data_IF_343131414268
#
_entry.id   IF_343131414268
#
_cell.length_a   1.000
_cell.length_b   1.000
_cell.length_c   1.000
_cell.angle_alpha   90.00
_cell.angle_beta   90.00
_cell.angle_gamma   90.00
#
_symmetry.space_group_name_H-M   'P 1'
#
loop_
_entity.id
_entity.type
_entity.pdbx_description
1 polymer ?
#
# COMPACT_ATOMS: atom_id res chain seq x y z
N UNK A 1 6.17 6.63 19.74
CA UNK A 1 7.73 6.95 19.94
C UNK A 1 8.12 6.21 21.29
N UNK A 2 7.15 5.63 22.50
CA UNK A 2 8.03 5.44 23.33
C UNK A 2 8.65 4.38 23.29
N UNK A 3 8.83 3.55 22.42
CA UNK A 3 10.05 2.28 22.32
C UNK A 3 11.41 2.94 21.94
N UNK A 4 11.63 3.46 21.02
CA UNK A 4 12.52 4.11 20.34
C UNK A 4 13.28 4.98 21.38
N UNK A 5 12.85 5.88 22.43
CA UNK A 5 12.70 6.70 23.50
C UNK A 5 13.46 5.58 24.47
N UNK A 6 13.11 4.79 24.83
CA UNK A 6 13.39 3.91 25.62
C UNK A 6 14.53 2.97 25.37
N UNK A 7 14.69 2.84 24.21
CA UNK A 7 16.08 2.02 23.20
C UNK A 7 17.12 3.23 23.33
N UNK A 8 16.69 4.60 23.39
CA UNK A 8 17.61 5.38 23.61
C UNK A 8 18.01 6.24 22.28
N UNK A 9 17.02 6.16 21.81
CA UNK A 9 16.73 6.32 20.07
C UNK A 9 16.28 8.04 19.80
N UNK A 10 16.92 8.35 18.93
CA UNK A 10 16.10 9.70 18.49
C UNK A 10 14.59 9.22 17.81
N UNK A 11 13.07 10.09 18.08
CA UNK A 11 12.08 9.66 17.65
C UNK A 11 12.38 9.12 16.02
N UNK A 12 12.59 9.66 15.56
CA UNK A 12 12.65 9.97 14.08
C UNK A 12 13.71 8.78 13.60
N UNK A 13 14.61 8.32 14.40
CA UNK A 13 15.37 7.10 13.98
C UNK A 13 14.99 5.57 13.53
N UNK A 14 13.23 5.83 13.12
CA UNK A 14 12.72 4.71 12.59
C UNK A 14 12.19 5.45 10.75
N UNK A 15 12.37 4.26 9.96
CA UNK A 15 11.34 4.77 8.55
C UNK A 15 10.45 3.33 8.52
N UNK A 16 9.83 3.97 8.58
CA UNK A 16 8.00 3.63 8.64
C UNK A 16 7.53 2.99 7.11
N UNK A 17 7.44 1.14 6.95
CA UNK A 17 7.24 0.75 5.61
C UNK A 17 5.75 -0.02 5.75
N UNK A 18 5.22 0.68 4.75
CA UNK A 18 3.76 -0.85 4.33
C UNK A 18 4.36 -1.74 3.63
N UNK A 19 3.82 -2.67 3.15
CA UNK A 19 3.96 -3.73 2.21
C UNK A 19 2.83 -4.41 1.47
N UNK A 20 2.44 -3.89 0.40
CA UNK A 20 1.12 -4.32 -0.42
C UNK A 20 1.31 -5.37 -1.81
N UNK A 21 0.26 -6.17 -1.81
CA UNK A 21 -0.39 -6.36 -2.91
C UNK A 21 -0.25 -5.53 -4.61
N UNK A 22 0.40 -5.05 -5.43
CA UNK A 22 0.20 -4.47 -6.35
C UNK A 22 -0.52 -4.96 -7.38
N UNK A 23 -1.76 -4.51 -7.94
CA UNK A 23 -2.80 -4.44 -8.92
C UNK A 23 -3.17 -3.26 -9.59
N UNK A 24 -2.45 -2.30 -10.52
CA UNK A 24 -2.83 -1.30 -11.09
C UNK A 24 -3.39 -1.66 -12.43
N UNK A 25 -4.21 -0.84 -12.74
CA UNK A 25 -4.65 -0.63 -14.21
C UNK A 25 -5.58 0.53 -14.89
N UNK A 26 -5.30 0.85 -16.00
CA UNK A 26 -5.83 2.55 -16.39
C UNK A 26 -7.21 2.48 -16.05
N UNK A 27 -7.96 1.16 -16.43
CA UNK A 27 -8.87 0.95 -16.36
C UNK A 27 -9.17 -0.39 -15.81
N UNK A 28 -10.80 -0.54 -15.59
CA UNK A 28 -11.01 -2.00 -14.79
C UNK A 28 -11.00 -3.64 -15.96
N UNK A 29 -10.92 -3.36 -17.13
CA UNK A 29 -10.22 -4.40 -18.14
C UNK A 29 -8.88 -4.80 -17.77
N UNK A 30 -8.04 -3.43 -17.74
CA UNK A 30 -6.93 -4.26 -17.35
C UNK A 30 -6.37 -4.43 -16.33
N UNK A 31 -7.06 -3.77 -15.09
CA UNK A 31 -7.25 -4.30 -13.62
C UNK A 31 -7.25 -5.67 -13.76
N UNK A 32 -8.41 -6.21 -13.92
CA UNK A 32 -8.61 -7.43 -14.30
C UNK A 32 -7.87 -8.44 -15.05
N UNK A 33 -7.17 -8.08 -16.15
CA UNK A 33 -6.24 -8.89 -16.66
C UNK A 33 -4.54 -9.12 -16.16
N UNK A 34 -4.34 -7.76 -15.38
CA UNK A 34 -3.47 -7.56 -14.50
C UNK A 34 -3.87 -8.54 -13.17
N UNK A 35 -4.63 -8.94 -12.64
CA UNK A 35 -5.17 -9.59 -11.88
C UNK A 35 -5.40 -11.41 -11.75
N UNK A 36 -6.20 -11.24 -12.62
CA UNK A 36 -5.61 -12.81 -13.77
C UNK A 36 -4.49 -13.49 -13.57
N UNK A 37 -3.48 -12.45 -14.13
CA UNK A 37 -2.25 -12.67 -14.83
C UNK A 37 -1.36 -13.64 -13.28
N UNK A 38 -2.01 -13.17 -11.81
CA UNK A 38 -1.21 -12.97 -10.79
C UNK A 38 -2.40 -14.32 -10.28
N UNK A 39 -3.83 -15.13 -10.68
CA UNK A 39 -4.25 -15.81 -10.25
C UNK A 39 -5.13 -15.17 -9.07
N UNK A 40 -5.66 -13.86 -9.55
CA UNK A 40 -6.17 -13.46 -8.06
C UNK A 40 -7.60 -13.03 -8.07
N UNK A 41 -8.74 -12.58 -7.53
CA UNK A 41 -9.60 -12.15 -7.61
C UNK A 41 -9.70 -10.14 -7.62
N UNK A 42 -10.32 -9.55 -8.10
CA UNK A 42 -10.05 -8.10 -7.91
C UNK A 42 -10.79 -7.75 -6.72
N UNK A 43 -12.17 -8.36 -6.63
CA UNK A 43 -13.14 -7.43 -5.16
C UNK A 43 -11.62 -8.35 -4.24
N UNK A 44 -11.26 -9.53 -4.60
CA UNK A 44 -10.54 -9.80 -2.99
C UNK A 44 -8.94 -9.28 -2.68
N UNK A 45 -8.97 -8.67 -3.75
CA UNK A 45 -7.38 -7.70 -3.99
C UNK A 45 -7.82 -6.46 -3.51
N UNK A 46 -9.03 -6.13 -3.89
CA UNK A 46 -9.15 -4.64 -3.19
C UNK A 46 -9.73 -4.22 -1.81
N UNK A 47 -9.86 -5.91 -1.26
CA UNK A 47 -10.92 -6.19 0.29
C UNK A 47 -9.35 -5.57 0.84
N UNK A 48 -7.98 -6.74 0.34
CA UNK A 48 -7.27 -6.48 1.16
C UNK A 48 -5.77 -5.41 0.95
N UNK A 49 -5.79 -4.54 -0.06
CA UNK A 49 -4.88 -3.88 -0.68
C UNK A 49 -5.01 -2.63 -0.84
N UNK A 50 -4.44 -1.47 -0.57
CA UNK A 50 -4.91 -0.04 -1.09
C UNK A 50 -4.27 0.22 -2.31
N UNK A 51 -3.35 -0.58 -2.94
CA UNK A 51 -2.56 -0.56 -4.42
C UNK A 51 -3.05 -1.37 -5.05
N UNK A 52 -4.53 -1.55 -5.31
CA UNK A 52 -5.33 -1.93 -6.19
C UNK A 52 -6.41 -0.86 -7.01
N UNK A 53 -6.45 -0.97 -8.40
CA UNK A 53 -7.17 0.27 -8.75
C UNK A 53 -6.41 0.33 -9.64
N UNK A 54 -7.32 2.05 -10.17
CA UNK A 54 -6.96 2.86 -10.97
C UNK A 54 -5.58 3.82 -10.27
N UNK A 55 -4.53 4.77 -10.84
CA UNK A 55 -3.82 5.53 -10.48
C UNK A 55 -4.23 6.21 -9.22
N UNK A 56 -5.27 7.28 -9.51
CA UNK A 56 -6.22 7.91 -9.12
C UNK A 56 -6.67 7.49 -7.54
N UNK A 57 -7.28 6.28 -7.56
CA UNK A 57 -7.94 5.66 -6.72
C UNK A 57 -7.00 5.00 -6.00
N UNK A 58 -5.45 4.75 -5.99
CA UNK A 58 -4.34 4.05 -5.38
C UNK A 58 -3.67 5.32 -4.75
N UNK A 59 -3.98 6.45 -5.25
CA UNK A 59 -3.43 7.90 -3.99
C UNK A 59 -4.23 8.44 -3.29
N UNK A 60 -6.00 7.69 -3.59
CA UNK A 60 -6.83 8.39 -2.59
C UNK A 60 -6.65 7.48 -1.14
N UNK A 61 -6.46 5.91 -1.80
CA UNK A 61 -6.23 4.78 -0.28
C UNK A 61 -5.30 4.81 0.09
N UNK A 62 -3.75 5.60 -0.40
CA UNK A 62 -2.61 5.97 0.30
C UNK A 62 -2.55 6.65 1.37
N UNK A 63 -3.68 7.78 1.22
CA UNK A 63 -3.75 9.50 2.14
C UNK A 63 -3.61 8.49 3.69
N UNK A 64 -4.82 7.58 3.82
CA UNK A 64 -4.49 7.62 5.09
C UNK A 64 -3.19 6.80 5.74
N UNK A 65 -2.58 5.70 5.32
CA UNK A 65 -1.84 5.54 5.48
C UNK A 65 -0.09 6.18 5.77
N UNK A 66 -0.29 7.59 4.43
CA UNK A 66 1.18 8.98 4.94
C UNK A 66 0.64 9.18 5.75
N UNK A 67 -0.82 9.76 6.09
CA UNK A 67 -1.67 10.31 7.25
C UNK A 67 -0.80 9.41 8.95
N UNK A 68 -0.78 8.00 8.90
CA UNK A 68 -0.61 7.69 9.94
C UNK A 68 1.36 7.86 10.10
N UNK A 69 1.70 8.40 8.94
CA UNK A 69 3.22 8.03 9.33
C UNK A 69 4.27 7.61 8.30
N UNK A 70 3.58 6.50 7.44
CA UNK A 70 4.11 5.47 6.76
C UNK A 70 4.82 6.29 5.38
N UNK A 71 6.50 6.07 5.55
CA UNK A 71 7.22 6.63 4.39
C UNK A 71 7.70 6.35 3.06
N UNK A 72 7.65 4.56 3.42
CA UNK A 72 7.68 3.71 1.86
C UNK A 72 6.49 2.83 2.02
N UNK A 73 6.94 2.60 0.60
CA UNK A 73 5.57 1.49 0.23
C UNK A 73 6.56 0.61 -0.30
N UNK A 74 6.33 -0.68 0.01
CA UNK A 74 7.02 -1.72 -0.79
C UNK A 74 5.61 -2.35 -1.52
N UNK A 75 6.11 -2.37 -2.94
CA UNK A 75 4.68 -3.08 -4.04
C UNK A 75 5.61 -4.85 -3.77
N UNK A 76 4.14 -5.40 -3.92
CA UNK A 76 4.81 -7.13 -4.34
C UNK A 76 3.90 -7.55 -5.47
#
# INVERSE_FOLDING_TARGET
AAAVEKAGRAADALTYSAAFVLCVGRDETEIARRAAAIGREVDELRSNSPVVGTPDEVVAKLGPFIEAGVQRIYLQ
#
